data_IF_089261382819
#
_entry.id   IF_089261382819
#
_cell.length_a   1.000
_cell.length_b   1.000
_cell.length_c   1.000
_cell.angle_alpha   90.00
_cell.angle_beta   90.00
_cell.angle_gamma   90.00
#
_symmetry.space_group_name_H-M   'P 1'
#
loop_
_entity.id
_entity.type
_entity.pdbx_description
1 polymer ?
#
# COMPACT_ATOMS: atom_id res chain seq x y z
N UNK A 1 1.60 -64.61 8.52
CA UNK A 1 1.37 -63.73 7.69
C UNK A 1 0.82 -62.19 8.49
N UNK A 2 0.61 -62.17 10.13
CA UNK A 2 -0.15 -62.05 10.63
C UNK A 2 0.76 -60.47 10.90
N UNK A 3 2.18 -60.72 11.37
CA UNK A 3 3.00 -59.26 11.33
C UNK A 3 3.16 -58.21 10.57
N UNK A 4 2.63 -58.59 9.61
CA UNK A 4 2.88 -57.37 8.36
C UNK A 4 1.56 -56.79 8.76
N UNK A 5 0.82 -57.15 9.04
CA UNK A 5 -0.63 -56.60 9.34
C UNK A 5 -0.81 -56.02 10.28
N UNK A 6 -0.11 -56.21 11.50
CA UNK A 6 -0.11 -55.84 12.26
C UNK A 6 0.64 -54.13 11.91
N UNK A 7 1.82 -54.63 11.25
CA UNK A 7 2.71 -53.11 10.96
C UNK A 7 1.83 -51.96 10.34
N UNK A 8 1.05 -52.64 9.31
CA UNK A 8 -0.08 -51.69 8.55
C UNK A 8 -0.83 -50.78 9.41
N UNK A 9 -1.72 -51.69 10.39
CA UNK A 9 -2.16 -50.92 11.00
C UNK A 9 -1.64 -50.22 12.35
N UNK A 10 -0.78 -50.20 12.90
CA UNK A 10 0.04 -49.50 13.67
C UNK A 10 0.82 -48.33 12.92
N UNK A 11 1.62 -48.08 11.67
CA UNK A 11 1.55 -47.39 10.73
C UNK A 11 0.47 -46.48 10.39
N UNK A 12 -0.82 -46.85 10.24
CA UNK A 12 -1.82 -46.19 9.50
C UNK A 12 -2.90 -45.23 11.00
N UNK A 13 -2.59 -45.88 12.05
CA UNK A 13 -2.83 -45.45 13.18
C UNK A 13 -1.90 -44.12 13.73
N UNK A 14 -0.46 -44.31 13.24
CA UNK A 14 0.57 -43.01 13.29
C UNK A 14 0.28 -42.14 12.70
N UNK A 15 0.10 -42.55 11.28
CA UNK A 15 -0.04 -41.60 10.22
C UNK A 15 -1.79 -40.65 10.70
N UNK A 16 -2.88 -41.10 11.22
CA UNK A 16 -4.00 -40.54 10.96
C UNK A 16 -4.12 -39.87 12.37
N UNK A 17 -3.10 -40.34 13.45
CA UNK A 17 -2.80 -39.21 14.84
C UNK A 17 -2.09 -38.39 14.25
N UNK A 18 -1.14 -38.54 13.25
CA UNK A 18 -0.39 -36.83 12.94
C UNK A 18 -1.20 -36.71 11.99
N UNK A 19 -2.08 -36.68 11.43
CA UNK A 19 -2.63 -35.89 10.75
C UNK A 19 -3.74 -34.83 11.08
N UNK A 20 -4.57 -35.73 12.34
CA UNK A 20 -5.20 -35.40 13.28
C UNK A 20 -4.77 -34.25 13.84
N UNK A 21 -3.66 -34.77 14.72
CA UNK A 21 -3.38 -33.44 15.29
C UNK A 21 -3.02 -32.11 14.71
N UNK A 22 -2.18 -32.58 13.52
CA UNK A 22 -1.81 -31.22 12.57
C UNK A 22 -2.88 -30.31 11.60
N UNK A 23 -4.26 -30.95 12.02
CA UNK A 23 -5.30 -30.25 11.25
C UNK A 23 -5.75 -29.46 13.01
N UNK A 24 -5.89 -30.32 13.78
CA UNK A 24 -6.14 -29.76 15.05
C UNK A 24 -5.64 -28.42 15.43
N UNK A 25 -3.80 -28.36 15.39
CA UNK A 25 -2.96 -27.20 15.08
C UNK A 25 -3.29 -25.79 14.29
N UNK A 26 -3.15 -26.42 13.05
CA UNK A 26 -3.85 -25.31 11.74
C UNK A 26 -4.86 -24.78 12.16
N UNK A 27 -6.00 -26.14 12.62
CA UNK A 27 -7.43 -25.00 13.31
C UNK A 27 -7.49 -23.84 14.11
N UNK A 28 -6.55 -24.53 15.48
CA UNK A 28 -6.21 -23.81 16.15
C UNK A 28 -5.81 -22.14 16.24
N UNK A 29 -4.53 -22.22 15.30
CA UNK A 29 -3.83 -21.18 14.52
C UNK A 29 -4.60 -19.95 13.66
N UNK A 30 -5.53 -20.79 13.06
CA UNK A 30 -6.68 -20.01 12.00
C UNK A 30 -7.79 -19.37 13.08
N UNK A 31 -8.17 -20.06 13.99
CA UNK A 31 -8.95 -19.38 14.84
C UNK A 31 -8.12 -18.25 15.84
N UNK A 32 -6.95 -18.69 16.49
CA UNK A 32 -6.21 -17.48 16.96
C UNK A 32 -6.20 -16.18 15.52
N UNK A 33 -5.94 -16.31 14.82
CA UNK A 33 -5.41 -15.67 14.07
C UNK A 33 -6.66 -14.52 13.78
N UNK A 34 -7.77 -15.25 13.53
CA UNK A 34 -8.94 -14.36 13.05
C UNK A 34 -10.01 -13.69 14.41
N UNK A 35 -9.88 -14.51 15.45
CA UNK A 35 -10.19 -13.85 16.96
C UNK A 35 -9.32 -12.67 16.74
N UNK A 36 -7.69 -13.04 17.56
CA UNK A 36 -6.87 -11.85 17.73
C UNK A 36 -6.59 -11.02 16.90
N UNK A 37 -5.86 -10.97 15.50
CA UNK A 37 -5.55 -9.98 14.34
C UNK A 37 -6.42 -9.64 14.42
N UNK A 38 -8.09 -10.23 14.31
CA UNK A 38 -9.02 -9.39 13.34
C UNK A 38 -10.15 -8.42 14.63
N UNK A 39 -9.34 -9.03 15.67
CA UNK A 39 -10.31 -8.35 16.99
C UNK A 39 -9.15 -6.91 17.02
N UNK A 40 -7.72 -7.21 16.97
CA UNK A 40 -6.52 -6.17 17.16
C UNK A 40 -7.00 -5.18 15.68
N UNK A 41 -7.13 -6.03 14.50
CA UNK A 41 -7.59 -5.08 13.32
C UNK A 41 -8.57 -4.22 13.74
N UNK A 42 -9.62 -4.55 13.82
CA UNK A 42 -10.67 -3.46 14.37
C UNK A 42 -10.28 -2.44 15.71
N UNK A 43 -9.51 -2.79 16.76
CA UNK A 43 -9.45 -1.49 17.48
C UNK A 43 -8.52 -0.56 16.96
N UNK A 44 -7.39 -1.61 16.24
CA UNK A 44 -6.22 -0.20 15.44
C UNK A 44 -6.66 -0.49 13.77
N UNK A 45 -7.20 0.20 13.40
CA UNK A 45 -7.87 0.76 11.76
C UNK A 45 -6.94 1.41 11.50
N UNK A 46 -6.19 1.02 10.11
CA UNK A 46 -5.25 1.55 9.76
C UNK A 46 -5.74 2.92 9.49
N UNK A 47 -4.94 3.94 9.85
CA UNK A 47 -5.45 4.79 9.57
C UNK A 47 -5.55 5.69 7.89
N UNK A 48 -6.33 5.63 7.18
CA UNK A 48 -6.96 5.41 5.75
C UNK A 48 -6.46 6.80 5.65
N UNK A 49 -5.46 6.44 4.94
CA UNK A 49 -4.81 7.67 4.10
C UNK A 49 -5.59 8.72 3.20
N UNK A 50 -6.97 9.90 3.70
CA UNK A 50 -7.68 9.74 2.85
C UNK A 50 -7.08 10.60 1.85
N UNK A 51 -7.54 10.04 0.69
CA UNK A 51 -7.00 10.18 -1.09
C UNK A 51 -7.40 12.06 -0.77
N UNK A 52 -5.87 12.18 -0.84
CA UNK A 52 -5.79 13.59 -1.12
C UNK A 52 -6.39 14.38 -1.94
N UNK A 53 -7.56 14.73 -2.07
CA UNK A 53 -8.17 15.25 -3.14
C UNK A 53 -7.26 16.10 -3.97
N UNK A 54 -7.07 15.50 -5.45
CA UNK A 54 -6.61 15.96 -6.01
C UNK A 54 -7.25 17.32 -6.77
N UNK A 55 -6.74 18.52 -6.45
CA UNK A 55 -7.04 19.71 -6.87
C UNK A 55 -7.19 20.11 -7.87
N UNK A 56 -8.64 19.77 -8.42
CA UNK A 56 -9.06 19.86 -9.64
C UNK A 56 -9.23 21.25 -10.26
N UNK A 57 -7.46 21.15 -10.44
CA UNK A 57 -7.46 22.86 -10.98
C UNK A 57 -7.48 22.88 -12.47
N UNK A 58 -8.97 22.99 -12.45
CA UNK A 58 -9.60 22.78 -14.01
C UNK A 58 -8.69 23.70 -14.25
N UNK A 59 -7.78 23.76 -15.91
CA UNK A 59 -7.47 24.57 -16.81
C UNK A 59 -8.25 25.37 -17.44
N UNK A 60 -7.84 27.32 -17.16
CA UNK A 60 -8.48 28.03 -17.43
C UNK A 60 -8.21 28.13 -18.97
N UNK A 61 -9.38 27.87 -20.00
CA UNK A 61 -9.80 28.07 -21.10
C UNK A 61 -8.80 29.42 -21.69
N UNK A 62 -7.74 29.60 -22.21
CA UNK A 62 -7.60 31.01 -22.36
C UNK A 62 -8.29 31.42 -24.14
N UNK A 63 -8.72 32.66 -23.77
CA UNK A 63 -9.25 33.38 -24.29
C UNK A 63 -8.35 33.29 -25.63
N UNK A 64 -8.53 32.94 -26.62
CA UNK A 64 -7.40 32.70 -28.39
C UNK A 64 -7.55 34.24 -28.90
N UNK A 65 -6.97 35.21 -27.85
CA UNK A 65 -7.23 36.44 -29.09
C UNK A 65 -6.39 37.73 -27.84
N UNK A 66 -6.13 37.10 -26.81
CA UNK A 66 -5.55 38.17 -25.53
C UNK A 66 -4.18 37.78 -24.95
N UNK A 67 -3.60 38.44 -24.87
CA UNK A 67 -2.30 37.91 -24.23
C UNK A 67 -2.31 37.63 -22.80
N UNK A 68 -2.74 36.29 -22.42
CA UNK A 68 -2.85 36.16 -21.07
C UNK A 68 -1.96 36.83 -20.10
N UNK A 69 -2.23 37.25 -18.94
CA UNK A 69 -1.50 38.31 -17.86
C UNK A 69 -0.96 37.19 -17.45
N UNK A 70 -1.27 36.19 -16.98
CA UNK A 70 -0.53 34.89 -16.53
C UNK A 70 0.97 34.61 -17.47
N UNK A 71 0.78 34.85 -18.39
CA UNK A 71 2.17 34.58 -19.91
C UNK A 71 3.00 35.98 -19.61
N UNK A 72 2.15 37.17 -19.47
CA UNK A 72 3.22 38.51 -19.14
C UNK A 72 3.66 38.15 -17.85
N UNK A 73 2.92 37.54 -16.67
CA UNK A 73 3.49 37.35 -15.34
C UNK A 73 4.94 36.98 -15.47
N UNK A 74 4.74 35.74 -15.79
CA UNK A 74 6.02 34.60 -16.49
C UNK A 74 7.06 35.12 -17.23
N UNK A 75 6.75 35.52 -18.37
CA UNK A 75 7.92 36.26 -18.81
C UNK A 75 8.40 37.22 -18.46
N UNK A 76 7.75 38.17 -17.66
CA UNK A 76 8.41 39.37 -16.89
C UNK A 76 9.38 39.14 -15.42
N UNK A 77 9.12 37.80 -14.88
CA UNK A 77 9.58 36.94 -13.65
C UNK A 77 10.83 36.83 -14.48
N UNK A 78 10.81 35.69 -15.90
CA UNK A 78 11.93 35.20 -16.20
C UNK A 78 13.12 36.47 -16.86
N UNK A 79 12.51 37.64 -17.09
CA UNK A 79 13.35 38.80 -17.31
C UNK A 79 14.24 38.71 -16.30
N UNK A 80 13.00 39.38 -15.55
CA UNK A 80 13.96 39.98 -14.02
C UNK A 80 15.31 38.74 -13.40
N UNK A 81 14.40 37.99 -13.57
CA UNK A 81 15.50 36.95 -13.00
C UNK A 81 17.04 36.88 -13.78
N UNK A 82 17.04 36.71 -15.24
CA UNK A 82 17.52 36.94 -15.88
C UNK A 82 18.79 38.06 -15.65
N UNK A 83 17.65 39.39 -15.50
CA UNK A 83 19.16 40.57 -15.21
C UNK A 83 19.59 40.12 -13.69
N UNK A 84 18.85 39.96 -12.85
CA UNK A 84 19.42 39.33 -11.24
C UNK A 84 20.41 38.59 -11.16
N UNK A 85 20.45 37.88 -12.22
CA UNK A 85 21.37 37.03 -12.67
C UNK A 85 23.14 37.19 -13.36
N UNK A 86 22.54 38.17 -14.21
CA UNK A 86 23.57 38.41 -15.49
C UNK A 86 24.08 39.95 -15.17
N UNK A 87 23.41 40.64 -13.70
CA UNK A 87 23.43 42.06 -13.25
C UNK A 87 24.19 41.79 -12.11
N UNK A 88 24.73 41.03 -11.79
CA UNK A 88 25.40 40.40 -10.23
C UNK A 88 27.20 40.97 -11.43
N UNK A 89 27.75 41.74 -10.68
CA UNK A 89 29.15 42.20 -11.58
C UNK A 89 29.89 40.95 -10.37
N UNK A 90 30.78 40.11 -11.19
CA UNK A 90 31.74 39.77 -11.03
C UNK A 90 32.43 40.25 -10.02
N UNK A 91 32.71 40.06 -8.57
CA UNK A 91 33.72 40.55 -7.71
C UNK A 91 35.23 40.61 -8.40
#
# INVERSE_FOLDING_TARGET
MDNMQLQFIEAGTLMLAGMVFVFAFLSLLIIFINTVLAKLSVKFPDPVAKPKARSDRKPKKLAQGEVSPAVVAAISSAVTRYRQQHSQPKS
#
